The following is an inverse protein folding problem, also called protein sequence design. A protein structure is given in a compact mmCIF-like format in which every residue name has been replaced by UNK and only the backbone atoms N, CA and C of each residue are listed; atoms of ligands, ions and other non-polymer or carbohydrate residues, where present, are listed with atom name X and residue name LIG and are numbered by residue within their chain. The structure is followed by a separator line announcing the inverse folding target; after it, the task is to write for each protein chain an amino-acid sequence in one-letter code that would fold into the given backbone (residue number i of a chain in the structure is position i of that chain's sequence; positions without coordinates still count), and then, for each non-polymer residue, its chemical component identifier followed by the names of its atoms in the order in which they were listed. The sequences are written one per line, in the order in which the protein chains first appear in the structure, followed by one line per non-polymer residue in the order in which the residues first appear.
data_IF_961371534750
#
_entry.id   IF_961371534750
#
_cell.length_a   1.000
_cell.length_b   1.000
_cell.length_c   1.000
_cell.angle_alpha   90.00
_cell.angle_beta   90.00
_cell.angle_gamma   90.00
#
_symmetry.space_group_name_H-M   'P 1'
#
loop_
_entity.id
_entity.type
_entity.pdbx_description
1 polymer ?
#
# COMPACT_ATOMS: atom_id res chain seq x y z
N UNK A 1 13.93 -26.02 5.46
CA UNK A 1 14.71 -25.21 5.17
C UNK A 1 15.11 -24.84 3.63
N UNK A 2 14.71 -26.07 2.98
CA UNK A 2 14.92 -26.15 1.51
C UNK A 2 13.52 -25.52 1.16
N UNK A 3 12.54 -26.19 1.32
CA UNK A 3 10.77 -25.58 1.13
C UNK A 3 10.46 -23.82 1.54
N UNK A 4 11.14 -23.73 2.65
CA UNK A 4 10.47 -22.53 2.97
C UNK A 4 11.35 -21.38 1.78
N UNK A 5 12.63 -22.10 1.46
CA UNK A 5 13.28 -20.87 0.60
C UNK A 5 12.95 -21.21 -0.51
N UNK A 6 12.22 -22.16 -0.90
CA UNK A 6 11.52 -22.43 -2.45
C UNK A 6 10.08 -21.65 -2.64
N UNK A 7 9.23 -21.33 -1.76
CA UNK A 7 8.42 -20.60 -1.14
C UNK A 7 8.92 -18.99 -1.37
N UNK A 8 10.01 -18.69 -0.90
CA UNK A 8 10.21 -17.40 -0.89
C UNK A 8 10.86 -16.70 -2.06
N UNK A 9 11.44 -17.88 -3.04
CA UNK A 9 11.76 -17.62 -4.30
C UNK A 9 10.97 -17.66 -5.12
N UNK A 10 10.00 -18.47 -4.65
CA UNK A 10 8.63 -18.23 -5.59
C UNK A 10 7.53 -16.96 -5.24
N UNK A 11 7.34 -16.49 -4.38
CA UNK A 11 7.12 -15.41 -3.80
C UNK A 11 7.53 -13.97 -4.45
N UNK A 12 9.18 -13.90 -3.98
CA UNK A 12 9.70 -13.21 -5.11
C UNK A 12 9.62 -12.73 -5.86
N UNK A 13 9.76 -13.91 -6.86
CA UNK A 13 9.70 -13.82 -8.27
C UNK A 13 8.24 -13.35 -8.84
N UNK A 14 7.28 -14.00 -8.56
CA UNK A 14 5.58 -13.65 -8.35
C UNK A 14 6.02 -12.05 -8.01
N UNK A 15 5.59 -11.56 -6.57
CA UNK A 15 5.83 -10.26 -6.24
C UNK A 15 6.55 -8.99 -7.46
N UNK A 16 7.81 -9.90 -7.53
CA UNK A 16 8.59 -8.36 -8.50
C UNK A 16 7.97 -8.71 -9.42
N UNK A 17 7.51 -9.38 -10.35
CA UNK A 17 6.74 -9.70 -11.94
C UNK A 17 5.17 -8.55 -11.74
N UNK A 18 5.00 -8.64 -10.43
CA UNK A 18 3.75 -8.11 -10.39
C UNK A 18 3.96 -6.17 -10.12
N UNK A 19 4.93 -6.04 -9.19
CA UNK A 19 5.33 -4.85 -8.87
C UNK A 19 5.92 -4.14 -10.24
N UNK A 20 6.60 -4.69 -11.33
CA UNK A 20 7.11 -4.22 -12.72
C UNK A 20 5.57 -3.94 -13.29
N UNK A 21 5.03 -4.41 -13.35
CA UNK A 21 3.50 -4.71 -14.22
C UNK A 21 3.11 -3.63 -14.08
N UNK A 22 2.50 -3.18 -12.47
CA UNK A 22 1.80 -2.08 -11.93
C UNK A 22 2.72 -0.72 -12.06
N UNK A 23 4.29 -1.05 -11.95
CA UNK A 23 5.00 0.18 -11.86
C UNK A 23 5.12 1.09 -13.59
N UNK A 24 4.65 0.12 -14.56
CA UNK A 24 4.38 0.47 -16.05
C UNK A 24 2.81 1.39 -15.96
N UNK A 25 1.99 1.09 -15.44
CA UNK A 25 0.57 1.82 -15.61
C UNK A 25 0.70 2.90 -14.44
N UNK A 26 1.63 2.77 -13.18
CA UNK A 26 1.87 3.99 -12.79
C UNK A 26 1.92 5.23 -13.06
N UNK A 27 3.36 5.13 -13.95
CA UNK A 27 4.50 5.70 -14.87
C UNK A 27 3.51 6.51 -15.54
N UNK A 28 1.93 5.67 -16.23
CA UNK A 28 1.48 5.83 -17.56
C UNK A 28 0.38 6.93 -17.18
N UNK A 29 0.11 6.31 -16.29
CA UNK A 29 -1.25 7.38 -15.55
C UNK A 29 -0.80 8.74 -15.01
N UNK A 30 0.51 8.88 -14.16
CA UNK A 30 0.87 10.03 -13.63
C UNK A 30 0.43 9.83 -12.11
N UNK A 31 0.05 8.70 -11.46
CA UNK A 31 -0.03 8.45 -9.64
C UNK A 31 1.16 8.14 -9.45
N UNK A 32 2.29 8.13 -9.36
CA UNK A 32 2.95 8.00 -8.50
C UNK A 32 3.37 7.96 -6.82
N UNK A 33 2.71 9.31 -6.36
CA UNK A 33 2.82 10.11 -5.28
C UNK A 33 1.33 8.87 -4.61
N UNK A 34 -0.31 8.84 -5.80
CA UNK A 34 -1.03 8.48 -4.73
C UNK A 34 -0.63 6.95 -4.95
N UNK A 35 -0.11 5.95 -5.41
CA UNK A 35 0.33 4.55 -5.50
C UNK A 35 1.18 4.68 -4.37
N UNK A 36 2.14 5.74 -4.27
CA UNK A 36 3.16 5.31 -2.93
C UNK A 36 2.21 5.54 -1.53
N UNK A 37 1.81 6.34 -1.83
CA UNK A 37 0.32 6.44 -0.55
C UNK A 37 -0.49 5.09 -0.44
N UNK A 38 -0.86 4.80 -1.11
CA UNK A 38 -1.32 3.74 -0.92
C UNK A 38 -0.78 2.48 -0.74
N UNK A 39 0.30 2.13 -0.96
CA UNK A 39 1.06 1.45 -0.21
C UNK A 39 1.81 1.43 1.49
N UNK A 40 1.48 2.52 1.95
CA UNK A 40 2.07 2.94 3.17
C UNK A 40 0.62 2.72 3.86
N UNK A 41 -0.38 3.04 3.30
CA UNK A 41 -2.14 2.70 3.59
C UNK A 41 -2.24 0.93 4.24
N UNK A 42 -1.38 0.33 3.13
CA UNK A 42 -1.23 -1.15 3.10
C UNK A 42 -0.47 -1.74 4.15
N UNK A 43 0.48 -0.80 4.63
CA UNK A 43 1.58 -1.40 5.47
C UNK A 43 0.88 -0.85 6.78
N UNK A 44 0.30 0.70 6.90
CA UNK A 44 -0.92 0.49 8.23
C UNK A 44 -1.54 -0.18 8.51
N UNK A 45 -2.33 -0.71 7.50
CA UNK A 45 -3.27 -1.92 8.01
C UNK A 45 -2.92 -3.27 7.94
N UNK A 46 -1.82 -3.72 7.74
CA UNK A 46 -1.07 -4.81 8.40
C UNK A 46 -0.76 -4.48 9.72
N UNK A 47 0.01 -3.45 10.23
CA UNK A 47 0.41 -3.13 11.80
C UNK A 47 -0.80 -3.35 12.42
N UNK A 48 -1.68 -2.50 12.09
CA UNK A 48 -3.18 -2.54 12.78
C UNK A 48 -3.74 -4.15 12.73
N UNK A 49 -3.64 -4.89 11.81
CA UNK A 49 -4.41 -6.39 11.63
C UNK A 49 -3.85 -7.21 12.64
N UNK A 50 -2.14 -6.89 13.19
CA UNK A 50 -1.17 -7.58 13.84
C UNK A 50 -1.68 -6.98 15.51
N UNK A 51 -1.75 -5.98 16.31
CA UNK A 51 -2.74 -5.30 17.24
C UNK A 51 -3.83 -6.20 17.40
N UNK A 52 -4.81 -6.01 16.23
CA UNK A 52 -5.84 -6.49 16.44
C UNK A 52 -6.20 -8.14 16.59
N UNK A 53 -4.83 -8.78 16.46
CA UNK A 53 -4.94 -10.61 16.24
C UNK A 53 -5.96 -11.03 15.12
N UNK A 54 -5.76 -10.01 13.97
CA UNK A 54 -6.34 -10.73 12.16
C UNK A 54 -5.46 -10.89 11.67
N UNK A 55 -6.03 -11.29 10.36
CA UNK A 55 -5.06 -11.43 9.66
C UNK A 55 -3.99 -10.84 8.99
N UNK A 56 -2.84 -9.99 8.67
CA UNK A 56 -2.30 -8.95 8.67
C UNK A 56 -2.56 -8.60 6.76
N UNK A 57 -2.54 -9.73 6.16
CA UNK A 57 -2.72 -9.93 4.71
C UNK A 57 -3.78 -9.03 4.11
N UNK A 58 -4.99 -9.88 4.89
CA UNK A 58 -6.85 -9.42 4.71
C UNK A 58 -6.53 -8.00 5.04
N UNK A 59 -6.19 -7.55 6.48
CA UNK A 59 -6.27 -5.86 7.33
C UNK A 59 -5.57 -5.39 6.02
N UNK A 60 -4.52 -5.87 5.46
CA UNK A 60 -3.51 -4.75 4.79
C UNK A 60 -4.12 -4.53 3.24
N UNK A 61 -5.09 -5.84 2.89
CA UNK A 61 -5.65 -5.59 1.36
C UNK A 61 -7.02 -4.50 1.88
N UNK A 62 -7.54 -4.78 2.62
CA UNK A 62 -8.82 -3.53 3.30
C UNK A 62 -8.26 -2.45 3.16
N UNK A 63 -7.43 -2.16 4.06
CA UNK A 63 -7.12 -0.92 4.17
C UNK A 63 -6.17 -0.26 2.59
N UNK A 64 -5.45 -1.15 2.19
CA UNK A 64 -5.33 -0.69 0.30
C UNK A 64 -6.52 -0.14 -0.41
N UNK A 65 -7.12 -1.09 -0.08
CA UNK A 65 -8.62 -1.21 -1.16
C UNK A 65 -9.23 0.43 -0.95
N UNK A 66 -9.27 0.10 0.17
CA UNK A 66 -10.41 1.44 1.00
C UNK A 66 -9.79 2.78 0.49
N UNK A 67 -8.33 3.39 0.67
CA UNK A 67 -7.53 4.44 0.96
C UNK A 67 -7.41 4.77 -0.87
N UNK A 68 -7.20 3.54 -1.37
CA UNK A 68 -7.18 3.53 -3.05
C UNK A 68 -8.66 4.38 -3.68
N UNK A 69 -9.44 3.81 -3.29
CA UNK A 69 -10.87 3.96 -3.44
C UNK A 69 -11.18 5.92 -2.93
N UNK A 70 -10.90 5.74 -1.90
CA UNK A 70 -11.13 7.34 -0.75
C UNK A 70 -10.47 8.51 -1.77
N UNK A 71 -8.84 8.10 -1.48
CA UNK A 71 -8.08 9.13 -2.40
C UNK A 71 -8.57 8.95 -4.33
N UNK A 72 -9.02 7.60 -4.99
CA UNK A 72 -8.96 8.03 -5.99
C UNK A 72 -10.51 8.73 -6.22
N UNK A 73 -12.05 8.88 -5.35
CA UNK A 73 -12.90 9.73 -5.24
C UNK A 73 -12.53 11.13 -5.18
N UNK A 74 -11.76 11.08 -4.08
CA UNK A 74 -11.22 12.77 -3.82
C UNK A 74 -10.20 13.25 -5.40
N UNK A 75 -9.55 12.88 -5.65
CA UNK A 75 -8.67 12.82 -6.97
C UNK A 75 -9.45 13.41 -8.03
N UNK A 76 -11.01 12.92 -8.17
CA UNK A 76 -12.06 13.43 -9.30
C UNK A 76 -12.72 14.82 -9.32
N UNK A 77 -12.40 14.83 -8.00
CA UNK A 77 -13.23 16.10 -7.54
C UNK A 77 -12.39 17.36 -7.14
N UNK A 78 -10.82 16.98 -7.01
CA UNK A 78 -9.68 17.92 -6.84
C UNK A 78 -8.65 17.80 -7.53
N UNK A 79 -8.57 18.90 -8.23
CA UNK A 79 -7.73 18.64 -9.71
C UNK A 79 -6.59 19.96 -8.76
N UNK A 80 -6.44 20.99 -8.01
CA UNK A 80 -5.09 21.69 -7.24
C UNK A 80 -5.02 20.76 -5.73
N UNK A 81 -3.57 20.53 -5.34
CA UNK A 81 -2.79 20.09 -4.54
C UNK A 81 -3.01 18.46 -3.92
N UNK A 82 -3.38 17.74 -5.29
CA UNK A 82 -3.70 15.86 -4.77
C UNK A 82 -2.13 15.87 -4.29
N UNK A 83 -0.97 16.23 -4.97
CA UNK A 83 -0.04 15.51 -4.05
C UNK A 83 0.20 15.88 -2.83
N UNK A 84 -0.33 17.10 -2.28
CA UNK A 84 -0.46 17.66 -0.96
C UNK A 84 -1.29 16.35 0.23
N UNK A 85 -2.45 16.17 -0.25
CA UNK A 85 -2.92 14.97 0.16
C UNK A 85 -2.79 13.70 0.06
N UNK A 86 -1.99 13.47 -0.85
CA UNK A 86 -0.87 11.67 -1.25
C UNK A 86 0.06 11.83 -0.08
N UNK A 87 0.55 13.17 0.23
CA UNK A 87 2.05 13.07 1.08
C UNK A 87 1.31 13.25 2.35
N UNK A 88 -0.11 13.71 2.62
CA UNK A 88 -0.65 13.94 4.20
C UNK A 88 -0.77 12.26 4.14
N UNK A 89 -1.45 11.91 3.86
CA UNK A 89 -2.03 10.54 3.59
C UNK A 89 -0.47 9.57 4.05
N UNK A 90 0.47 9.48 2.99
CA UNK A 90 1.69 8.82 3.38
C UNK A 90 2.14 9.19 4.35
N UNK A 91 2.34 10.43 4.93
CA UNK A 91 3.01 10.17 6.65
C UNK A 91 2.14 9.77 7.47
N UNK A 92 0.87 10.07 7.65
CA UNK A 92 0.12 9.62 8.31
C UNK A 92 0.01 7.73 8.67
N UNK A 93 -0.33 7.27 7.51
CA UNK A 93 -0.44 6.47 7.87
C UNK A 93 1.19 5.05 7.80
N UNK A 94 2.57 6.37 7.66
CA UNK A 94 3.47 5.66 8.15
C UNK A 94 4.14 5.82 9.31
N UNK A 95 3.15 7.26 10.05
CA UNK A 95 3.32 7.15 11.47
C UNK A 95 3.18 6.37 12.52
N UNK A 96 1.55 5.70 11.89
CA UNK A 96 0.36 4.93 12.57
C UNK A 96 1.22 3.37 12.26
N UNK A 97 1.54 2.63 11.50
CA UNK A 97 2.45 2.16 10.81
C UNK A 97 3.41 1.54 12.11
N UNK A 98 4.06 2.48 12.33
CA UNK A 98 5.75 2.74 13.34
C UNK A 98 5.12 2.25 14.57
N UNK A 99 3.97 3.22 15.15
CA UNK A 99 3.43 3.03 16.38
C UNK A 99 2.88 2.07 16.45
N UNK A 100 1.75 1.12 15.70
CA UNK A 100 1.16 -0.08 16.00
C UNK A 100 2.54 -1.07 15.82
N UNK A 101 3.76 -1.16 15.87
CA UNK A 101 4.87 -2.15 15.66
C UNK A 101 5.85 -1.97 17.02
N UNK A 102 5.71 -0.73 17.71
CA UNK A 102 6.59 -0.24 18.43
C UNK A 102 5.48 -0.26 20.08
#
# INVERSE_FOLDING_TARGET
MLEFLGLALLAAVLSGNLCGAIGFYVQRLKITTLSFSVAHAALAGASIGLILNLDPVYSAMIVAVASALILGVIFTRVEYGRELISMTVFSTSSAIAVFAIY
#
